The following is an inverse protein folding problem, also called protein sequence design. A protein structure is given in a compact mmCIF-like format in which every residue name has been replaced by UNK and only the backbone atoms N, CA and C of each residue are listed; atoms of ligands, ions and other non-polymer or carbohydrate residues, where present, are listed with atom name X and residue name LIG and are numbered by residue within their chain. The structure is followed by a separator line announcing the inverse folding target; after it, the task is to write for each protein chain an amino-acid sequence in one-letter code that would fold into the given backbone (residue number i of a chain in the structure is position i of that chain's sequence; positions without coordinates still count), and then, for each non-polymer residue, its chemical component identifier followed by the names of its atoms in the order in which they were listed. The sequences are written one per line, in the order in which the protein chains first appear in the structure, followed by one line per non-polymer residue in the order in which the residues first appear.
data_IF_733132397105
#
_entry.id   IF_733132397105
#
_cell.length_a   1.000
_cell.length_b   1.000
_cell.length_c   1.000
_cell.angle_alpha   90.00
_cell.angle_beta   90.00
_cell.angle_gamma   90.00
#
_symmetry.space_group_name_H-M   'P 1'
#
loop_
_entity.id
_entity.type
_entity.pdbx_description
1 polymer ?
#
# COMPACT_ATOMS: atom_id res chain seq x y z
N UNK A 1 -3.20 8.74 -7.51
CA UNK A 1 -2.06 8.66 -7.11
C UNK A 1 -1.22 7.20 -7.42
N UNK A 2 0.02 7.60 -8.23
CA UNK A 2 0.06 6.45 -9.10
C UNK A 2 1.45 6.06 -8.23
N UNK A 3 1.80 4.48 -7.44
CA UNK A 3 3.25 4.22 -7.49
C UNK A 3 3.92 3.83 -8.46
N UNK A 4 4.60 4.94 -9.06
CA UNK A 4 5.43 4.47 -10.24
C UNK A 4 7.04 4.75 -9.27
N UNK A 5 7.62 2.86 -9.66
CA UNK A 5 8.92 3.09 -9.74
C UNK A 5 8.83 3.20 -11.39
N UNK A 6 9.41 3.94 -11.93
CA UNK A 6 9.95 4.00 -13.74
C UNK A 6 10.71 2.67 -14.07
N UNK A 7 11.08 2.08 -12.91
CA UNK A 7 12.39 1.18 -12.91
C UNK A 7 11.67 -0.25 -12.66
N UNK A 8 10.40 -0.55 -12.45
CA UNK A 8 9.64 -1.73 -12.29
C UNK A 8 10.34 -2.75 -10.85
N UNK A 9 10.61 -1.83 -9.95
CA UNK A 9 11.13 -2.51 -8.66
C UNK A 9 10.27 -3.60 -7.64
N UNK A 10 8.94 -3.71 -8.07
CA UNK A 10 8.17 -3.92 -7.98
C UNK A 10 6.80 -4.07 -8.30
N UNK A 11 6.21 -5.39 -8.73
CA UNK A 11 4.84 -5.75 -9.01
C UNK A 11 3.88 -5.96 -8.39
N UNK A 12 3.21 -4.97 -8.19
CA UNK A 12 1.82 -4.94 -7.10
C UNK A 12 0.59 -6.02 -7.54
N UNK A 13 0.08 -6.91 -6.99
CA UNK A 13 -0.77 -7.37 -7.06
C UNK A 13 -2.27 -7.31 -6.04
N UNK A 14 -3.73 -7.58 -6.49
CA UNK A 14 -4.64 -7.58 -6.14
C UNK A 14 -5.82 -8.51 -6.29
N UNK A 15 -6.78 -8.74 -5.98
CA UNK A 15 -7.60 -9.45 -5.87
C UNK A 15 -9.16 -9.12 -5.92
N UNK A 16 -10.32 -8.85 -6.13
CA UNK A 16 -11.58 -8.45 -6.37
C UNK A 16 -12.22 -8.20 -5.05
N UNK A 17 -11.76 -9.97 -4.05
CA UNK A 17 -12.36 -9.74 -2.95
C UNK A 17 -11.95 -8.76 -2.30
N UNK A 18 -10.46 -8.31 -2.72
CA UNK A 18 -9.76 -6.91 -1.60
C UNK A 18 -10.58 -5.52 -2.13
N UNK A 19 -10.55 -5.55 -3.31
CA UNK A 19 -11.35 -4.36 -3.69
C UNK A 19 -12.63 -4.05 -3.22
N UNK A 20 -13.50 -5.85 -3.57
CA UNK A 20 -15.09 -5.20 -2.95
C UNK A 20 -14.82 -4.98 -1.13
N UNK A 21 -14.23 -5.67 -0.44
CA UNK A 21 -13.69 -5.04 1.35
C UNK A 21 -13.38 -3.39 1.01
N UNK A 22 -12.14 -2.88 0.72
CA UNK A 22 -12.05 -1.89 0.06
C UNK A 22 -13.16 -0.91 -0.34
N UNK A 23 -14.57 -1.33 -1.18
CA UNK A 23 -15.54 -0.63 -1.45
C UNK A 23 -16.67 -0.82 -0.14
N UNK A 24 -16.35 -1.82 -0.07
CA UNK A 24 -17.81 -2.22 1.10
C UNK A 24 -17.02 -0.56 2.70
N UNK A 25 -15.91 -1.03 2.93
CA UNK A 25 -15.41 -0.34 4.06
C UNK A 25 -15.99 1.44 3.69
N UNK A 26 -15.21 1.94 2.60
CA UNK A 26 -15.38 3.38 1.96
C UNK A 26 -16.87 3.40 1.87
N UNK A 27 -17.71 2.63 2.00
CA UNK A 27 -19.91 2.90 1.68
C UNK A 27 -19.69 3.21 3.46
N UNK A 28 -19.49 1.94 4.33
CA UNK A 28 -19.51 2.04 5.65
C UNK A 28 -18.97 3.57 6.07
N UNK A 29 -17.43 3.98 5.90
CA UNK A 29 -17.17 4.65 6.45
C UNK A 29 -17.84 6.25 5.91
N UNK A 30 -18.51 6.48 4.65
CA UNK A 30 -19.14 7.55 3.64
C UNK A 30 -19.91 7.29 3.34
N UNK A 31 -21.13 7.09 3.80
CA UNK A 31 -22.66 6.35 3.98
C UNK A 31 -23.29 7.93 2.12
N UNK A 32 -22.91 8.71 2.64
CA UNK A 32 -23.43 9.88 1.86
C UNK A 32 -22.75 9.99 0.47
N UNK A 33 -21.56 9.41 0.38
CA UNK A 33 -20.98 9.91 -1.53
C UNK A 33 -21.41 9.07 -2.22
N UNK A 34 -21.83 9.61 -3.34
CA UNK A 34 -22.27 9.04 -4.90
C UNK A 34 -21.84 7.91 -5.33
N UNK A 35 -21.87 7.49 -6.16
CA UNK A 35 -21.48 6.20 -6.95
C UNK A 35 -19.82 6.52 -7.68
N UNK A 36 -19.92 7.95 -8.22
CA UNK A 36 -18.58 8.07 -8.98
C UNK A 36 -17.64 8.64 -7.98
N UNK A 37 -17.91 9.43 -7.34
CA UNK A 37 -16.67 9.07 -5.75
C UNK A 37 -16.06 7.50 -5.25
N UNK A 38 -16.82 6.80 -5.63
CA UNK A 38 -16.51 5.69 -4.81
C UNK A 38 -15.85 4.88 -6.29
N UNK A 39 -16.51 5.23 -7.46
CA UNK A 39 -15.64 4.65 -8.52
C UNK A 39 -14.31 5.27 -8.68
N UNK A 40 -14.43 6.45 -8.36
CA UNK A 40 -12.73 7.29 -8.60
C UNK A 40 -11.62 7.23 -8.01
N UNK A 41 -12.15 6.34 -6.73
CA UNK A 41 -11.47 5.97 -5.84
C UNK A 41 -10.92 4.73 -6.34
N UNK A 42 -11.84 3.54 -6.38
CA UNK A 42 -11.33 2.11 -7.11
C UNK A 42 -10.63 2.04 -8.24
N UNK A 43 -10.90 2.74 -9.14
CA UNK A 43 -10.30 3.23 -10.38
C UNK A 43 -8.99 3.74 -10.36
N UNK A 44 -8.59 4.38 -9.23
CA UNK A 44 -7.06 5.45 -9.02
C UNK A 44 -6.47 4.51 -8.20
N UNK A 45 -7.05 3.40 -7.42
CA UNK A 45 -6.40 2.24 -6.76
C UNK A 45 -5.84 1.44 -7.56
N UNK A 46 -6.81 0.70 -8.51
CA UNK A 46 -6.86 -0.13 -9.99
C UNK A 46 -5.33 0.11 -11.10
N UNK A 47 -5.71 1.37 -11.48
CA UNK A 47 -4.57 2.24 -11.97
C UNK A 47 -3.35 2.35 -11.51
N UNK A 48 -3.01 2.41 -10.22
CA UNK A 48 -1.79 2.69 -9.52
C UNK A 48 -1.48 0.98 -9.51
N UNK A 49 -1.71 0.42 -9.88
CA UNK A 49 -1.16 -1.60 -9.36
C UNK A 49 -1.16 -2.08 -10.63
N UNK A 50 0.44 -2.25 -11.04
CA UNK A 50 1.27 -2.62 -11.81
C UNK A 50 1.81 -4.07 -12.07
N UNK A 51 1.16 -4.79 -11.24
CA UNK A 51 1.50 -5.91 -11.19
C UNK A 51 0.05 -6.82 -11.50
N UNK A 52 -1.06 -6.45 -11.62
CA UNK A 52 -2.46 -7.12 -11.91
C UNK A 52 -3.19 -7.87 -11.31
N UNK A 53 -4.21 -8.19 -11.65
CA UNK A 53 -5.02 -8.87 -11.02
C UNK A 53 -4.61 -10.10 -10.96
N UNK A 54 -4.87 -10.91 -9.65
CA UNK A 54 -5.04 -12.50 -9.13
C UNK A 54 -6.82 -12.89 -8.98
N UNK A 55 -6.35 -13.63 -10.53
CA UNK A 55 -8.10 -13.60 -10.93
C UNK A 55 -8.06 -15.72 -10.60
N UNK A 56 -7.54 -16.27 -9.75
CA UNK A 56 -7.49 -17.33 -9.91
C UNK A 56 -6.76 -18.21 -8.23
N UNK A 57 -7.38 -18.47 -7.56
CA UNK A 57 -6.54 -18.47 -6.48
C UNK A 57 -7.67 -19.76 -5.25
N UNK A 58 -7.41 -20.60 -4.55
CA UNK A 58 -7.73 -21.65 -3.91
C UNK A 58 -7.85 -21.32 -2.19
N UNK A 59 -8.94 -20.68 -1.85
CA UNK A 59 -8.75 -21.14 -0.19
C UNK A 59 -9.14 -22.65 0.02
N UNK A 60 -7.86 -22.92 1.15
CA UNK A 60 -7.26 -24.06 1.07
C UNK A 60 -7.74 -24.63 2.94
N UNK A 61 -8.17 -23.07 3.98
CA UNK A 61 -7.84 -23.50 5.07
C UNK A 61 -6.40 -22.90 5.43
N UNK A 62 -5.21 -23.23 4.99
CA UNK A 62 -3.83 -23.35 5.41
C UNK A 62 -3.46 -21.91 5.36
N UNK A 63 -3.98 -21.09 5.81
CA UNK A 63 -3.62 -20.28 6.61
C UNK A 63 -3.95 -19.75 8.05
N UNK A 64 -2.84 -19.53 8.94
CA UNK A 64 -2.80 -20.10 10.48
C UNK A 64 -3.56 -19.28 11.24
N UNK A 65 -3.44 -18.17 11.05
CA UNK A 65 -4.03 -17.01 11.45
C UNK A 65 -5.65 -17.06 11.68
N UNK A 66 -6.16 -16.28 13.14
CA UNK A 66 -7.76 -16.19 13.84
C UNK A 66 -8.45 -15.64 12.82
N UNK A 67 -8.21 -15.04 12.14
CA UNK A 67 -8.98 -14.42 11.75
C UNK A 67 -9.29 -14.85 10.33
N UNK A 68 -11.07 -15.76 9.86
CA UNK A 68 -11.21 -16.67 8.91
C UNK A 68 -11.32 -15.59 7.79
N UNK A 69 -11.33 -13.89 7.44
CA UNK A 69 -11.53 -13.53 6.76
C UNK A 69 -10.45 -13.69 5.92
N UNK A 70 -9.14 -13.25 6.68
CA UNK A 70 -7.42 -13.47 6.03
C UNK A 70 -7.14 -14.46 5.12
N UNK A 71 -8.16 -15.69 5.05
CA UNK A 71 -7.89 -16.81 4.31
C UNK A 71 -7.52 -16.63 2.96
N UNK A 72 -8.51 -15.47 2.14
CA UNK A 72 -8.62 -15.65 0.52
C UNK A 72 -7.20 -14.44 0.64
N UNK A 73 -6.88 -13.65 1.51
CA UNK A 73 -5.62 -12.39 1.31
C UNK A 73 -4.00 -13.83 1.29
N UNK A 74 -4.56 -14.92 2.34
CA UNK A 74 -3.23 -15.70 2.49
C UNK A 74 -3.18 -16.08 0.98
N UNK A 75 -3.99 -16.98 0.50
CA UNK A 75 -4.63 -17.63 -0.87
C UNK A 75 -4.24 -16.65 -2.00
N UNK A 76 -4.62 -15.81 -2.43
CA UNK A 76 -3.77 -14.84 -3.17
C UNK A 76 -2.35 -14.35 -2.90
N UNK A 77 -2.01 -14.52 -1.95
CA UNK A 77 -0.36 -14.36 -1.99
C UNK A 77 0.25 -15.43 -2.14
N UNK A 78 -0.09 -16.84 -1.72
CA UNK A 78 0.12 -18.23 -2.54
C UNK A 78 0.14 -18.00 -3.93
N UNK A 79 -1.15 -17.79 -4.63
CA UNK A 79 -1.52 -17.76 -5.82
C UNK A 79 -0.46 -16.75 -6.79
N UNK A 80 -0.24 -15.91 -6.25
CA UNK A 80 0.68 -15.05 -7.15
C UNK A 80 2.45 -14.88 -6.64
N UNK A 81 2.52 -15.77 -5.93
CA UNK A 81 3.87 -15.92 -5.11
C UNK A 81 4.51 -14.81 -4.76
N UNK A 82 3.43 -13.85 -3.76
CA UNK A 82 4.26 -12.51 -3.21
C UNK A 82 5.89 -12.90 -2.10
N UNK A 83 6.67 -12.18 -2.73
CA UNK A 83 7.31 -11.74 -1.59
C UNK A 83 6.73 -10.95 -0.30
N UNK A 84 5.90 -10.24 -0.24
CA UNK A 84 5.49 -9.27 0.08
C UNK A 84 4.26 -9.19 0.58
N UNK A 85 3.93 -9.33 1.74
CA UNK A 85 2.33 -9.03 2.20
C UNK A 85 2.32 -7.74 3.16
N UNK A 86 2.24 -5.91 2.00
CA UNK A 86 1.75 -5.56 2.70
C UNK A 86 0.23 -4.95 3.53
N UNK A 87 -0.12 -5.45 4.88
CA UNK A 87 -0.74 -5.04 5.38
C UNK A 87 -0.68 -3.89 6.82
N UNK A 88 -1.85 -3.34 7.15
CA UNK A 88 -2.04 -2.70 8.79
C UNK A 88 -2.90 -3.91 9.42
N UNK A 89 -3.37 -4.77 9.04
CA UNK A 89 -4.43 -5.61 9.79
C UNK A 89 -3.09 -6.65 10.81
N UNK A 90 -4.08 -6.39 11.99
CA UNK A 90 -3.72 -6.95 13.32
C UNK A 90 -3.52 -8.86 12.91
N UNK A 91 -4.02 -9.37 11.82
CA UNK A 91 -4.76 -10.45 12.11
C UNK A 91 -2.85 -11.52 11.26
N UNK A 92 -2.80 -10.74 10.67
CA UNK A 92 -1.27 -11.43 10.29
C UNK A 92 -0.30 -11.32 10.71
N UNK A 93 -0.12 -10.54 11.87
CA UNK A 93 0.68 -10.28 12.95
C UNK A 93 -0.19 -10.72 14.39
N UNK A 94 -0.69 -11.50 14.65
CA UNK A 94 -0.83 -12.19 15.88
C UNK A 94 -0.03 -13.21 16.16
N UNK A 95 0.01 -13.29 17.33
CA UNK A 95 0.48 -13.89 18.72
C UNK A 95 0.83 -15.33 18.24
N UNK A 96 -0.47 -15.89 17.29
CA UNK A 96 -0.82 -16.98 17.13
C UNK A 96 -0.23 -17.69 16.04
N UNK A 97 0.80 -17.00 15.04
CA UNK A 97 1.13 -16.98 14.27
C UNK A 97 2.58 -16.73 13.86
N UNK A 98 3.24 -17.69 13.48
CA UNK A 98 4.73 -18.04 13.27
C UNK A 98 5.10 -16.93 12.42
N UNK A 99 5.77 -15.87 11.91
CA UNK A 99 5.57 -15.47 10.73
C UNK A 99 6.38 -15.45 9.69
N UNK A 100 7.51 -16.70 9.93
CA UNK A 100 8.51 -17.45 9.90
C UNK A 100 8.33 -18.87 8.77
N UNK A 101 6.82 -19.37 9.37
CA UNK A 101 6.43 -20.62 8.30
C UNK A 101 5.06 -19.90 7.33
N UNK A 102 4.98 -18.28 7.47
CA UNK A 102 4.52 -18.10 5.80
C UNK A 102 5.30 -17.59 5.51
N UNK A 103 4.66 -17.94 3.70
CA UNK A 103 5.80 -17.78 3.01
C UNK A 103 6.15 -16.64 1.91
N UNK A 104 5.75 -15.85 2.67
CA UNK A 104 5.70 -13.97 2.48
C UNK A 104 5.75 -13.58 3.42
N UNK A 105 7.00 -12.09 3.63
CA UNK A 105 6.95 -11.51 4.38
C UNK A 105 6.02 -10.62 4.76
N UNK A 106 5.64 -10.23 5.94
CA UNK A 106 4.43 -8.91 6.46
C UNK A 106 5.06 -7.66 6.75
N UNK A 107 4.97 -7.00 6.41
CA UNK A 107 5.22 -5.58 6.52
C UNK A 107 3.70 -4.85 6.30
N UNK A 108 3.58 -3.85 7.90
CA UNK A 108 3.24 -2.63 7.79
C UNK A 108 3.68 -1.50 6.53
N UNK A 109 2.78 -0.80 6.23
CA UNK A 109 3.25 0.53 4.91
C UNK A 109 4.60 1.54 5.78
N UNK A 110 4.62 1.62 6.40
CA UNK A 110 5.91 2.83 6.93
C UNK A 110 6.67 2.18 7.19
N UNK A 111 6.56 0.92 7.83
CA UNK A 111 8.07 -0.24 7.66
C UNK A 111 8.79 -0.28 6.38
N UNK A 112 7.73 -0.82 5.22
CA UNK A 112 7.99 -1.23 4.01
C UNK A 112 8.61 -0.27 3.48
N UNK A 113 7.94 1.03 3.58
CA UNK A 113 8.44 2.43 2.60
C UNK A 113 9.76 2.74 3.30
N UNK A 114 9.88 2.53 4.69
CA UNK A 114 11.15 2.85 5.16
C UNK A 114 12.57 1.85 4.24
N UNK A 115 12.17 0.66 4.30
CA UNK A 115 13.06 -0.04 4.05
C UNK A 115 13.37 0.02 2.39
N UNK A 116 12.19 0.11 1.91
CA UNK A 116 12.16 0.55 0.52
C UNK A 116 13.63 1.98 -0.10
N UNK A 117 13.21 2.93 1.10
CA UNK A 117 13.98 4.32 1.42
C UNK A 117 15.97 3.74 1.37
N UNK A 118 16.02 2.77 2.65
CA UNK A 118 17.35 2.48 3.20
C UNK A 118 18.03 1.35 1.43
N UNK A 119 16.54 0.85 0.63
CA UNK A 119 17.50 0.07 -0.06
C UNK A 119 17.72 0.78 -1.69
N UNK A 120 16.92 1.53 -1.62
CA UNK A 120 16.41 2.55 -3.00
C UNK A 120 16.51 3.78 -2.44
N UNK A 121 17.54 4.68 -1.90
CA UNK A 121 17.19 5.85 -1.95
C UNK A 121 16.86 6.77 -2.75
N UNK A 122 17.51 6.38 -3.95
CA UNK A 122 17.82 7.91 -4.92
C UNK A 122 16.34 7.47 -5.75
N UNK A 123 15.45 6.05 -5.31
CA UNK A 123 14.26 6.20 -6.11
C UNK A 123 13.23 6.97 -5.11
N UNK A 124 13.45 6.86 -4.13
CA UNK A 124 12.74 7.54 -3.13
C UNK A 124 12.68 8.68 -3.12
N UNK A 125 13.95 9.71 -3.17
CA UNK A 125 14.12 10.90 -3.71
C UNK A 125 14.04 11.53 -4.60
N UNK A 126 13.63 11.07 -5.94
CA UNK A 126 13.10 11.45 -6.95
C UNK A 126 11.34 11.26 -7.01
N UNK A 127 10.79 10.21 -6.71
CA UNK A 127 9.70 10.17 -6.47
C UNK A 127 8.89 11.52 -5.60
N UNK A 128 10.03 11.34 -4.33
CA UNK A 128 9.26 12.47 -3.52
C UNK A 128 9.56 14.07 -4.34
N UNK A 129 10.66 14.31 -5.09
CA UNK A 129 10.37 15.27 -5.94
C UNK A 129 9.19 15.79 -6.53
N UNK A 130 8.53 14.84 -7.64
CA UNK A 130 7.73 14.61 -8.52
C UNK A 130 6.36 14.86 -7.56
N UNK A 131 6.50 14.32 -6.61
CA UNK A 131 4.80 14.72 -5.88
C UNK A 131 5.00 15.84 -5.22
N UNK A 132 6.21 16.09 -4.29
CA UNK A 132 6.08 17.74 -3.73
C UNK A 132 5.89 18.73 -4.73
N UNK A 133 6.58 18.62 -6.32
CA UNK A 133 6.09 19.78 -7.48
C UNK A 133 4.90 19.55 -7.66
N UNK A 134 3.98 18.15 -7.39
CA UNK A 134 2.78 17.68 -7.83
C UNK A 134 1.80 18.80 -6.97
N UNK A 135 1.58 18.06 -5.69
CA UNK A 135 0.96 19.04 -4.46
C UNK A 135 1.24 20.31 -4.02
N UNK A 136 2.36 20.87 -4.16
CA UNK A 136 2.73 21.83 -3.78
C UNK A 136 2.16 22.94 -5.19
N UNK A 137 1.69 22.85 -6.12
CA UNK A 137 0.36 23.33 -6.80
C UNK A 137 -0.54 23.50 -6.71
N UNK A 138 -1.37 22.40 -6.05
CA UNK A 138 -2.47 22.74 -5.68
C UNK A 138 -2.99 23.35 -4.34
N UNK A 139 -3.69 24.55 -4.50
CA UNK A 139 -4.28 25.24 -3.26
C UNK A 139 -4.45 24.57 -1.87
N UNK A 140 -4.03 25.15 -0.86
CA UNK A 140 -4.81 24.09 0.41
C UNK A 140 -3.93 22.59 0.60
N UNK A 141 -3.52 21.94 -0.08
CA UNK A 141 -2.80 20.55 0.14
C UNK A 141 -1.87 20.87 1.28
N UNK A 142 -1.97 19.89 1.93
CA UNK A 142 -1.36 18.97 3.24
C UNK A 142 0.76 18.88 2.43
N UNK A 143 1.58 19.44 3.15
CA UNK A 143 2.66 18.32 2.94
C UNK A 143 2.85 17.36 2.68
N UNK A 144 3.63 16.60 1.91
CA UNK A 144 3.94 15.15 1.81
C UNK A 144 4.57 14.73 2.60
N UNK A 145 5.23 15.50 3.58
CA UNK A 145 5.26 14.85 4.96
C UNK A 145 4.35 14.62 6.16
N UNK A 146 3.48 15.44 6.06
CA UNK A 146 1.92 15.74 6.94
C UNK A 146 1.15 14.57 6.14
N UNK A 147 0.78 14.95 5.09
CA UNK A 147 -0.14 13.89 4.28
C UNK A 147 -0.03 12.48 5.08
N UNK A 148 1.47 12.16 5.23
CA UNK A 148 2.18 10.60 5.25
C UNK A 148 1.89 10.37 6.25
N UNK A 149 2.24 11.43 7.28
CA UNK A 149 2.05 11.29 9.11
C UNK A 149 0.53 10.74 9.36
N UNK A 150 -0.56 11.81 8.83
CA UNK A 150 -1.77 11.69 8.93
C UNK A 150 -2.57 9.59 8.33
N UNK A 151 -1.93 9.89 7.67
CA UNK A 151 -2.19 7.50 7.38
C UNK A 151 -1.41 6.99 7.89
N UNK A 152 -0.69 6.82 8.93
CA UNK A 152 0.10 6.54 9.64
C UNK A 152 1.51 6.02 9.23
N UNK A 153 1.99 6.52 8.36
CA UNK A 153 3.47 6.54 7.95
C UNK A 153 4.55 7.57 8.57
N UNK A 154 4.57 7.77 10.03
CA UNK A 154 5.38 8.49 10.43
C UNK A 154 6.92 8.63 10.19
N UNK A 155 7.61 7.31 10.17
CA UNK A 155 9.04 7.12 9.94
C UNK A 155 9.49 7.49 8.53
N UNK A 156 8.61 7.06 7.53
CA UNK A 156 8.86 7.44 6.03
C UNK A 156 8.67 8.52 5.88
N UNK A 157 7.55 9.12 6.39
CA UNK A 157 7.52 10.95 6.38
C UNK A 157 8.41 11.59 6.81
N UNK A 158 9.14 10.97 7.90
CA UNK A 158 10.82 11.65 8.42
C UNK A 158 11.72 11.60 7.19
N UNK A 159 11.52 10.31 6.51
CA UNK A 159 12.53 10.19 5.31
C UNK A 159 12.28 11.21 3.88
N UNK A 160 10.93 11.26 3.72
CA UNK A 160 10.57 11.82 2.70
C UNK A 160 10.72 13.24 3.09
N UNK A 161 11.07 14.14 4.45
CA UNK A 161 10.89 15.41 4.91
C UNK A 161 12.88 15.12 4.71
N UNK A 162 13.92 14.42 4.58
CA UNK A 162 15.17 14.58 4.72
C UNK A 162 15.34 14.64 3.25
N UNK A 163 14.79 13.84 2.37
CA UNK A 163 14.84 14.35 0.64
C UNK A 163 14.44 15.42 0.73
N UNK A 164 13.75 16.10 0.79
CA UNK A 164 13.34 17.38 0.71
C UNK A 164 13.96 18.30 1.10
N UNK A 165 14.70 18.53 2.25
CA UNK A 165 15.62 19.32 2.70
C UNK A 165 17.05 19.44 1.35
N UNK A 166 17.37 17.88 0.98
CA UNK A 166 17.98 18.24 0.09
C UNK A 166 17.77 18.25 -1.17
N UNK A 167 16.51 18.62 -1.74
CA UNK A 167 16.17 18.75 -3.30
C UNK A 167 16.92 20.58 -3.25
N UNK A 168 17.83 20.88 -4.32
CA UNK A 168 18.04 22.23 -4.93
C UNK A 168 17.14 22.99 -4.43
N UNK A 169 17.25 24.21 -4.36
CA UNK A 169 15.85 24.89 -4.65
C UNK A 169 15.47 25.57 -5.80
N UNK A 170 14.43 25.20 -6.54
CA UNK A 170 13.95 25.59 -7.74
C UNK A 170 14.09 26.86 -8.05
#
# INVERSE_FOLDING_TARGET
MELRSKGGLFKNYWTEDILAEVVTNLREDHPSWDGGQITAIRDGITGAMSGGRVADFVIDGSYPGPDPKDQHVHAAAMACEASYLMTVDGGFRSSTIELDDLPYEVYKPDDFFVFVDDSWPYIVRRVTAEQDKYWSAIPGSKSLAQALRDVGCPSFAVRVLQHLCQLPAA
#
